data_IF_467439147124
#
_entry.id   IF_467439147124
#
_cell.length_a   1.000
_cell.length_b   1.000
_cell.length_c   1.000
_cell.angle_alpha   90.00
_cell.angle_beta   90.00
_cell.angle_gamma   90.00
#
_symmetry.space_group_name_H-M   'P 1'
#
loop_
_entity.id
_entity.type
_entity.pdbx_description
1 polymer ?
#
# COMPACT_ATOMS: atom_id res chain seq x y z
N UNK A 1 -0.84 9.72 16.42
CA UNK A 1 -1.21 8.37 15.96
C UNK A 1 -2.35 9.17 14.64
N UNK A 2 -2.27 8.84 13.65
CA UNK A 2 -3.32 9.41 12.71
C UNK A 2 -2.45 9.44 10.91
N UNK A 3 -1.13 8.68 10.73
CA UNK A 3 -0.18 8.90 9.68
C UNK A 3 -0.80 7.64 8.52
N UNK A 4 -1.22 8.23 7.40
CA UNK A 4 -1.38 7.87 6.24
C UNK A 4 -0.22 6.80 5.51
N UNK A 5 -0.42 6.32 5.38
CA UNK A 5 1.00 4.98 5.08
C UNK A 5 0.89 3.89 3.96
N UNK A 6 1.98 4.00 2.49
CA UNK A 6 1.25 3.40 1.48
C UNK A 6 2.16 1.88 1.75
N UNK A 7 2.04 0.56 1.38
CA UNK A 7 3.12 -0.34 1.32
C UNK A 7 3.87 -0.82 0.46
N UNK A 8 4.74 -0.92 -0.13
CA UNK A 8 5.70 -1.10 -1.35
C UNK A 8 6.51 -2.45 -0.70
N UNK A 9 6.16 -3.20 -1.57
CA UNK A 9 7.01 -4.96 -1.66
C UNK A 9 7.05 -5.39 -3.06
N UNK A 10 8.44 -6.01 -2.94
CA UNK A 10 8.21 -6.78 -4.52
C UNK A 10 8.09 -8.37 -4.04
N UNK A 11 7.59 -9.17 -2.87
CA UNK A 11 7.79 -10.03 -2.81
C UNK A 11 6.30 -10.37 -3.19
N UNK A 12 5.67 -11.44 -3.93
CA UNK A 12 4.85 -11.76 -3.95
C UNK A 12 3.51 -12.07 -3.01
N UNK A 13 2.26 -10.97 -3.18
CA UNK A 13 1.40 -11.23 -2.13
C UNK A 13 1.99 -11.89 -1.12
N UNK A 14 2.57 -12.05 0.15
CA UNK A 14 2.53 -12.96 1.30
C UNK A 14 1.91 -12.57 1.95
N UNK A 15 1.39 -13.49 2.64
CA UNK A 15 0.22 -14.07 4.47
C UNK A 15 -0.10 -12.46 5.02
N UNK A 16 1.86 -11.83 5.39
CA UNK A 16 1.93 -10.67 5.72
C UNK A 16 1.20 -9.61 5.37
N UNK A 17 1.12 -9.40 3.89
CA UNK A 17 0.61 -8.40 3.45
C UNK A 17 -0.88 -8.18 3.48
N UNK A 18 -1.44 -9.42 3.83
CA UNK A 18 -2.92 -9.08 3.63
C UNK A 18 -2.90 -9.22 5.40
N UNK A 19 -2.77 -9.55 6.02
CA UNK A 19 -2.16 -9.21 7.31
C UNK A 19 -2.32 -7.57 7.83
N UNK A 20 -0.79 -6.99 7.56
CA UNK A 20 -1.03 -5.50 7.51
C UNK A 20 -2.09 -4.63 6.83
N UNK A 21 -2.83 -5.07 5.80
CA UNK A 21 -3.91 -4.22 5.16
C UNK A 21 -5.10 -4.71 6.27
N UNK A 22 -5.48 -5.72 6.41
CA UNK A 22 -6.33 -5.86 7.93
C UNK A 22 -6.20 -4.89 9.39
N UNK A 23 -5.02 -4.77 9.58
CA UNK A 23 -4.89 -3.60 10.50
C UNK A 23 -4.52 -2.26 10.30
N UNK A 24 -5.18 -1.81 8.92
CA UNK A 24 -4.71 -0.42 8.63
C UNK A 24 -4.49 -0.25 7.46
N UNK A 25 -3.28 -0.89 7.44
CA UNK A 25 -2.02 -0.42 6.20
C UNK A 25 -2.78 0.03 5.30
N UNK A 26 -2.33 0.99 4.54
CA UNK A 26 -2.54 1.52 2.86
C UNK A 26 -2.60 0.23 2.12
N UNK A 27 -3.15 0.62 0.41
CA UNK A 27 -2.75 -0.01 -0.43
C UNK A 27 -1.75 -0.36 -0.69
N UNK A 28 -1.75 -1.89 -0.97
CA UNK A 28 -0.44 -2.67 -1.30
C UNK A 28 0.04 -2.09 -2.97
N UNK A 29 1.24 -2.14 -2.84
CA UNK A 29 2.10 -1.40 -3.95
C UNK A 29 2.92 -2.89 -4.49
N UNK A 30 3.06 -3.51 -4.93
CA UNK A 30 3.93 -4.44 -5.99
C UNK A 30 5.21 -3.76 -6.39
N UNK A 31 6.33 -4.00 -6.46
CA UNK A 31 7.42 -4.06 -7.08
C UNK A 31 7.65 -4.78 -8.36
N UNK A 32 8.11 -4.27 -9.34
CA UNK A 32 8.26 -3.25 -9.49
C UNK A 32 6.88 -1.95 -10.52
N UNK A 33 6.75 -0.56 -9.01
CA UNK A 33 5.61 0.00 -9.88
C UNK A 33 5.73 1.20 -10.86
N UNK A 34 4.85 1.63 -11.81
CA UNK A 34 5.17 3.17 -12.42
C UNK A 34 4.70 4.21 -11.16
N UNK A 35 5.39 5.45 -11.70
CA UNK A 35 5.27 6.44 -10.94
C UNK A 35 3.55 6.76 -11.13
N UNK A 36 2.67 6.02 -12.12
CA UNK A 36 1.08 5.90 -11.87
C UNK A 36 0.28 5.67 -10.79
N UNK A 37 0.92 4.06 -10.85
CA UNK A 37 0.95 3.26 -9.27
C UNK A 37 0.95 3.63 -8.22
N UNK A 38 1.82 4.78 -8.18
CA UNK A 38 2.02 5.19 -6.64
C UNK A 38 1.32 6.45 -6.90
N UNK A 39 1.14 7.08 -7.62
CA UNK A 39 0.01 8.14 -7.37
C UNK A 39 -1.39 7.91 -7.36
N UNK A 40 -2.05 7.27 -7.78
CA UNK A 40 -2.76 6.32 -6.97
C UNK A 40 -2.98 5.56 -5.66
N UNK A 41 -2.51 4.94 -5.16
CA UNK A 41 -2.07 4.50 -4.06
C UNK A 41 -1.52 5.82 -3.05
N UNK A 42 -1.14 6.69 -3.62
CA UNK A 42 -1.21 7.73 -2.48
C UNK A 42 -2.33 8.60 -2.76
N UNK A 43 -3.20 8.82 -3.79
CA UNK A 43 -4.44 9.41 -3.74
C UNK A 43 -5.57 8.61 -3.15
N UNK A 44 -5.48 7.41 -2.91
CA UNK A 44 -6.41 6.82 -2.55
C UNK A 44 -6.13 6.97 -1.23
N UNK A 45 -5.40 6.52 -0.04
CA UNK A 45 -4.79 6.45 1.30
C UNK A 45 -5.11 8.04 1.90
N UNK A 46 -5.21 9.15 0.82
CA UNK A 46 -5.08 10.97 1.30
C UNK A 46 -6.91 10.54 0.89
N UNK A 47 -7.69 9.67 0.30
CA UNK A 47 -9.13 10.14 0.24
C UNK A 47 -10.15 9.17 1.90
N UNK A 48 -9.41 8.42 2.26
CA UNK A 48 -9.70 7.47 3.65
C UNK A 48 -9.55 8.28 4.47
#
# INVERSE_FOLDING_TARGET
PEQKAVIASGFSESKQVKEVQGIGAGTYLKKPYSLENIGMAVRTELRK
#
